data_IF_801772409835
#
_entry.id   IF_801772409835
#
_cell.length_a   1.000
_cell.length_b   1.000
_cell.length_c   1.000
_cell.angle_alpha   90.00
_cell.angle_beta   90.00
_cell.angle_gamma   90.00
#
_symmetry.space_group_name_H-M   'P 1'
#
loop_
_entity.id
_entity.type
_entity.pdbx_description
1 polymer ?
#
# COMPACT_ATOMS: atom_id res chain seq x y z
N UNK A 1 -22.15 15.76 24.65
CA UNK A 1 -23.29 15.74 23.17
C UNK A 1 -22.16 14.99 22.67
N UNK A 2 -22.12 13.65 22.35
CA UNK A 2 -21.43 12.93 21.15
C UNK A 2 -21.87 13.18 19.78
N UNK A 3 -21.12 13.86 19.24
CA UNK A 3 -20.83 14.54 17.77
C UNK A 3 -21.42 13.50 16.89
N UNK A 4 -22.48 13.63 16.02
CA UNK A 4 -22.80 12.88 14.96
C UNK A 4 -21.73 11.91 14.06
N UNK A 5 -20.76 12.70 13.34
CA UNK A 5 -19.95 12.42 12.57
C UNK A 5 -18.46 11.53 12.91
N UNK A 6 -18.97 11.46 14.21
CA UNK A 6 -17.58 10.26 14.77
C UNK A 6 -18.04 8.93 15.11
N UNK A 7 -19.38 9.11 14.86
CA UNK A 7 -20.35 7.96 15.00
C UNK A 7 -20.55 7.33 13.60
N UNK A 8 -20.02 7.78 12.62
CA UNK A 8 -19.84 6.99 11.30
C UNK A 8 -18.29 6.36 10.66
N UNK A 9 -17.31 6.95 10.89
CA UNK A 9 -16.05 6.89 10.78
C UNK A 9 -15.57 5.74 12.57
N UNK A 10 -16.39 5.93 13.69
CA UNK A 10 -16.23 4.51 14.46
C UNK A 10 -16.87 3.25 14.30
N UNK A 11 -18.28 3.65 12.92
CA UNK A 11 -18.76 2.68 13.28
C UNK A 11 -17.91 1.75 11.77
N UNK A 12 -17.45 2.47 10.48
CA UNK A 12 -16.93 1.70 9.74
C UNK A 12 -15.36 1.00 10.41
N UNK A 13 -15.03 1.80 11.28
CA UNK A 13 -13.89 1.09 12.13
C UNK A 13 -14.42 -0.33 12.62
N UNK A 14 -15.45 -0.46 13.63
CA UNK A 14 -15.97 -1.32 13.71
C UNK A 14 -16.66 -2.20 12.83
N UNK A 15 -16.84 -1.89 12.33
CA UNK A 15 -17.27 -3.07 10.54
C UNK A 15 -16.42 -3.77 10.17
N UNK A 16 -15.14 -2.94 10.10
CA UNK A 16 -14.16 -3.74 9.72
C UNK A 16 -13.14 -4.34 10.83
N UNK A 17 -13.27 -3.92 11.79
CA UNK A 17 -12.41 -4.89 13.13
C UNK A 17 -13.87 -5.99 13.13
N UNK A 18 -14.89 -5.98 12.82
CA UNK A 18 -15.85 -6.99 12.72
C UNK A 18 -15.81 -8.04 11.65
N UNK A 19 -15.50 -7.51 10.51
CA UNK A 19 -15.19 -8.95 9.71
C UNK A 19 -14.06 -9.68 9.97
N UNK A 20 -12.89 -8.75 9.90
CA UNK A 20 -11.86 -9.17 11.03
C UNK A 20 -11.64 -10.43 12.31
N UNK A 21 -12.64 -9.68 13.20
CA UNK A 21 -12.85 -10.88 13.80
C UNK A 21 -13.76 -12.02 13.82
N UNK A 22 -14.83 -11.84 12.34
CA UNK A 22 -15.61 -13.25 11.65
C UNK A 22 -14.94 -14.21 11.27
N UNK A 23 -13.44 -13.43 10.61
CA UNK A 23 -12.67 -14.32 10.02
C UNK A 23 -11.68 -15.01 11.28
N UNK A 24 -11.28 -14.44 12.04
CA UNK A 24 -10.40 -15.35 12.44
C UNK A 24 -11.17 -15.87 13.65
N UNK A 25 -12.83 -16.04 13.70
CA UNK A 25 -13.63 -17.33 14.68
C UNK A 25 -13.60 -18.39 13.91
N UNK A 26 -13.58 -18.37 12.74
CA UNK A 26 -13.73 -19.40 11.52
C UNK A 26 -13.05 -20.55 11.80
N UNK A 27 -11.26 -20.06 12.20
CA UNK A 27 -10.43 -20.82 11.56
C UNK A 27 -9.99 -21.81 13.00
N UNK A 28 -11.38 -21.83 13.59
CA UNK A 28 -11.02 -22.21 15.32
C UNK A 28 -11.60 -23.64 15.31
N UNK A 29 -11.81 -24.82 14.35
CA UNK A 29 -12.76 -25.85 14.79
C UNK A 29 -11.98 -26.84 13.70
N UNK A 30 -11.09 -27.96 14.16
CA UNK A 30 -11.13 -29.27 13.29
C UNK A 30 -9.64 -29.33 12.35
N UNK A 31 -8.65 -29.96 12.50
CA UNK A 31 -8.69 -31.39 12.85
C UNK A 31 -7.16 -32.00 13.55
N UNK A 32 -7.23 -32.59 14.39
CA UNK A 32 -6.35 -33.46 14.73
C UNK A 32 -5.17 -33.86 13.77
N UNK A 33 -3.27 -33.70 13.81
CA UNK A 33 -2.83 -34.39 12.99
C UNK A 33 -2.54 -36.29 13.56
N UNK A 34 -1.47 -36.99 12.56
CA UNK A 34 -0.78 -37.68 13.07
C UNK A 34 0.57 -37.89 12.61
N UNK A 35 1.24 -37.83 13.51
CA UNK A 35 2.76 -38.59 13.31
C UNK A 35 3.52 -38.59 12.55
N UNK A 36 4.96 -38.06 12.44
CA UNK A 36 5.84 -38.15 11.41
C UNK A 36 6.89 -39.49 11.94
N UNK A 37 7.74 -39.83 11.17
CA UNK A 37 9.07 -40.47 11.40
C UNK A 37 10.17 -40.14 10.81
N UNK A 38 11.03 -40.02 11.74
CA UNK A 38 12.71 -39.81 11.22
C UNK A 38 13.21 -40.06 10.39
N UNK A 39 14.17 -39.55 9.94
CA UNK A 39 15.77 -40.04 10.01
C UNK A 39 16.67 -39.50 8.75
N UNK A 40 17.37 -38.59 8.96
CA UNK A 40 18.69 -38.62 8.72
C UNK A 40 19.75 -38.92 7.30
N UNK A 41 20.63 -38.25 6.38
CA UNK A 41 21.59 -38.45 6.32
C UNK A 41 22.38 -37.39 4.85
N UNK A 42 23.03 -37.05 5.06
CA UNK A 42 24.20 -36.21 3.79
C UNK A 42 25.12 -37.32 4.23
N UNK A 43 26.08 -37.24 2.49
CA UNK A 43 27.11 -37.01 2.75
C UNK A 43 27.38 -36.33 1.55
N UNK A 44 28.74 -35.26 1.91
CA UNK A 44 29.07 -34.55 0.64
C UNK A 44 29.78 -35.21 -0.60
N UNK A 45 30.19 -34.90 -1.47
CA UNK A 45 31.24 -34.61 -2.41
C UNK A 45 31.54 -34.04 -4.00
N UNK A 46 31.85 -32.96 -4.17
CA UNK A 46 33.12 -32.21 -4.54
C UNK A 46 33.15 -33.00 -6.26
N UNK A 47 33.37 -31.66 -7.33
CA UNK A 47 33.62 -31.96 -8.74
C UNK A 47 33.11 -31.07 -9.61
N UNK A 48 34.40 -30.18 -10.11
CA UNK A 48 34.67 -29.74 -11.20
C UNK A 48 33.89 -28.74 -11.73
N UNK A 49 35.06 -27.70 -11.83
CA UNK A 49 34.99 -26.12 -12.72
C UNK A 49 34.82 -26.26 -14.24
N UNK A 50 34.45 -25.71 -15.13
CA UNK A 50 34.47 -25.13 -16.47
C UNK A 50 34.15 -24.22 -17.16
N UNK A 51 35.30 -23.65 -17.83
CA UNK A 51 35.71 -22.31 -18.36
C UNK A 51 34.00 -21.68 -18.99
N UNK A 52 34.80 -20.36 -19.11
CA UNK A 52 33.15 -19.59 -19.52
C UNK A 52 32.80 -19.33 -21.58
N UNK A 53 31.66 -19.13 -21.82
CA UNK A 53 32.23 -18.49 -23.16
C UNK A 53 32.34 -16.56 -23.26
N UNK A 54 32.92 -16.09 -24.20
CA UNK A 54 33.36 -14.76 -24.25
C UNK A 54 31.65 -14.14 -24.46
N UNK A 55 31.59 -12.60 -24.27
CA UNK A 55 30.27 -12.04 -24.35
C UNK A 55 29.57 -11.93 -26.01
N UNK A 56 28.59 -12.55 -26.24
CA UNK A 56 28.19 -11.50 -27.11
C UNK A 56 27.53 -10.32 -27.00
N UNK A 57 27.91 -9.03 -27.64
CA UNK A 57 26.98 -7.82 -28.18
C UNK A 57 25.67 -8.29 -27.88
N UNK A 58 24.97 -7.46 -27.11
CA UNK A 58 23.49 -7.21 -26.86
C UNK A 58 23.58 -5.59 -26.10
N UNK A 59 22.92 -5.21 -27.32
CA UNK A 59 22.31 -3.54 -27.47
C UNK A 59 22.30 -2.72 -26.38
N UNK A 60 23.19 -1.54 -26.23
CA UNK A 60 23.12 -0.95 -25.15
C UNK A 60 21.64 0.00 -25.30
N UNK A 61 20.73 -0.77 -25.07
CA UNK A 61 19.66 0.17 -24.10
C UNK A 61 20.07 1.26 -23.10
N UNK A 62 19.74 2.68 -23.55
CA UNK A 62 20.63 3.21 -23.16
C UNK A 62 19.72 3.42 -21.41
N UNK A 63 19.74 2.53 -20.48
CA UNK A 63 19.36 2.75 -19.34
C UNK A 63 19.83 4.11 -18.53
N UNK A 64 18.88 4.87 -18.45
CA UNK A 64 18.95 6.18 -17.66
C UNK A 64 19.57 5.85 -16.37
N UNK A 65 20.24 5.99 -15.29
CA UNK A 65 20.55 6.05 -13.94
C UNK A 65 19.22 6.00 -12.86
N UNK A 66 18.69 5.39 -12.65
CA UNK A 66 17.75 5.96 -11.49
C UNK A 66 16.22 5.43 -11.10
N UNK A 67 15.96 4.84 -13.00
CA UNK A 67 14.63 4.57 -13.44
C UNK A 67 13.96 3.27 -12.62
N UNK A 68 12.83 3.02 -12.34
CA UNK A 68 12.60 1.54 -11.88
C UNK A 68 12.18 0.71 -13.15
N UNK A 69 13.12 -0.41 -13.48
CA UNK A 69 13.62 -1.47 -14.09
C UNK A 69 11.75 -2.19 -14.37
N UNK A 70 10.77 -2.21 -13.40
CA UNK A 70 9.62 -3.04 -13.00
C UNK A 70 8.55 -2.22 -12.31
N UNK A 71 7.35 -2.08 -12.79
CA UNK A 71 6.12 -1.21 -12.10
C UNK A 71 6.49 -1.77 -10.50
N UNK A 72 6.91 -3.75 -10.69
CA UNK A 72 6.89 -3.83 -9.11
C UNK A 72 7.95 -2.97 -8.24
N UNK A 73 9.07 -2.65 -8.75
CA UNK A 73 10.05 -2.23 -8.14
C UNK A 73 9.67 -0.73 -8.14
N UNK A 74 8.91 0.07 -8.77
CA UNK A 74 8.27 1.57 -8.81
C UNK A 74 7.70 1.29 -7.42
N UNK A 75 6.79 0.64 -7.65
CA UNK A 75 5.43 0.12 -6.19
C UNK A 75 6.48 0.16 -5.30
N UNK A 76 7.30 -0.51 -5.08
CA UNK A 76 7.90 -1.38 -3.50
C UNK A 76 8.78 0.05 -2.99
N UNK A 77 9.08 1.04 -3.45
CA UNK A 77 10.08 2.19 -3.43
C UNK A 77 8.85 3.27 -2.90
N UNK A 78 7.67 3.32 -3.94
CA UNK A 78 6.37 4.29 -3.38
C UNK A 78 5.86 3.55 -1.79
N UNK A 79 6.21 2.12 -1.56
CA UNK A 79 4.89 2.33 -0.27
C UNK A 79 6.16 2.09 0.34
N UNK A 80 7.49 1.60 0.73
CA UNK A 80 8.52 2.11 1.41
C UNK A 80 8.50 3.75 2.06
N UNK A 81 8.43 4.28 1.32
CA UNK A 81 8.74 5.87 1.26
C UNK A 81 7.41 6.28 2.30
N UNK A 82 6.20 6.05 1.55
CA UNK A 82 5.14 6.31 2.20
C UNK A 82 4.62 5.40 3.75
N UNK A 83 5.51 4.31 3.83
CA UNK A 83 5.14 3.73 5.62
C UNK A 83 6.29 4.47 6.40
N UNK A 84 7.21 4.86 5.56
CA UNK A 84 8.09 6.18 6.46
C UNK A 84 7.46 6.95 7.24
N UNK A 85 6.75 7.84 6.25
CA UNK A 85 5.97 9.01 6.47
C UNK A 85 4.61 8.49 7.56
N UNK A 86 4.16 7.53 6.95
CA UNK A 86 2.96 7.12 7.61
C UNK A 86 3.39 6.79 9.23
N UNK A 87 4.36 6.02 9.46
CA UNK A 87 5.03 5.80 11.03
C UNK A 87 5.33 6.95 11.68
N UNK A 88 6.32 7.74 10.79
CA UNK A 88 6.59 8.98 11.46
C UNK A 88 5.58 9.89 12.24
N UNK A 89 4.59 9.62 11.17
CA UNK A 89 2.91 10.64 11.44
C UNK A 89 2.84 9.82 12.48
N UNK A 90 2.14 8.73 12.68
CA UNK A 90 1.75 7.93 13.53
C UNK A 90 2.02 8.19 15.07
N UNK A 91 3.13 7.97 14.79
CA UNK A 91 4.41 8.29 16.35
C UNK A 91 4.15 9.51 16.92
N UNK A 92 4.23 10.54 16.03
CA UNK A 92 4.35 12.08 16.41
C UNK A 92 2.91 12.51 17.16
N UNK A 93 1.80 11.65 16.51
CA UNK A 93 0.29 12.23 16.65
C UNK A 93 0.04 11.34 18.18
N UNK A 94 0.57 10.28 18.00
CA UNK A 94 0.17 8.91 19.32
C UNK A 94 0.86 9.88 20.46
N UNK A 95 1.89 10.18 20.40
CA UNK A 95 2.77 10.50 21.65
C UNK A 95 2.87 12.25 22.27
N UNK A 96 1.64 12.87 20.87
CA UNK A 96 1.21 14.46 22.15
C UNK A 96 0.10 14.22 22.83
N UNK A 97 -0.07 14.83 22.88
CA UNK A 97 -1.13 15.08 24.14
C UNK A 97 -1.97 15.97 23.47
N UNK A 98 -3.43 15.14 23.60
CA UNK A 98 -4.84 15.57 22.70
C UNK A 98 -4.77 15.38 21.58
N UNK A 99 -3.61 14.52 20.52
CA UNK A 99 -3.93 14.15 19.32
C UNK A 99 -4.02 12.26 19.27
N UNK A 100 -3.92 11.73 20.63
CA UNK A 100 -3.28 10.12 20.78
C UNK A 100 -4.10 9.27 19.69
N UNK A 101 -5.66 9.72 19.50
CA UNK A 101 -6.48 9.24 18.67
C UNK A 101 -6.64 9.88 17.17
N UNK A 102 -6.00 10.48 17.07
CA UNK A 102 -5.84 11.19 15.48
C UNK A 102 -5.18 10.59 14.56
N UNK A 103 -4.15 9.82 15.32
CA UNK A 103 -3.33 9.00 14.86
C UNK A 103 -4.18 7.53 14.27
N UNK A 104 -5.21 7.42 14.72
CA UNK A 104 -5.61 6.22 13.89
C UNK A 104 -6.87 6.04 12.95
N UNK A 105 -6.84 7.63 12.08
CA UNK A 105 -7.27 7.87 11.19
C UNK A 105 -6.19 7.42 9.75
N UNK A 106 -4.96 7.22 10.27
CA UNK A 106 -3.91 6.94 9.36
C UNK A 106 -4.08 5.27 9.16
N UNK A 107 -4.83 4.38 9.79
CA UNK A 107 -4.81 3.27 9.58
C UNK A 107 -5.62 2.85 8.54
N UNK A 108 -6.61 3.73 8.17
CA UNK A 108 -7.15 3.12 6.76
C UNK A 108 -6.59 3.01 5.48
N UNK A 109 -5.66 4.24 5.74
CA UNK A 109 -4.19 4.18 4.44
C UNK A 109 -3.82 2.63 4.50
N UNK A 110 -3.46 2.50 5.48
CA UNK A 110 -2.38 1.57 5.51
C UNK A 110 -2.94 -0.21 5.26
N UNK A 111 -4.74 -0.10 5.41
CA UNK A 111 -5.12 -1.24 5.31
C UNK A 111 -5.86 -1.06 3.40
N UNK A 112 -5.59 -0.24 3.01
CA UNK A 112 -5.55 0.09 1.54
C UNK A 112 -4.83 -0.92 0.79
N UNK A 113 -3.33 -0.90 1.44
CA UNK A 113 -1.73 -1.29 0.80
C UNK A 113 -2.35 -2.93 1.22
N UNK A 114 -2.71 -3.02 1.63
CA UNK A 114 -3.44 -4.69 1.51
C UNK A 114 -4.25 -5.10 0.47
N UNK A 115 -5.31 -4.35 0.22
CA UNK A 115 -5.87 -4.24 -1.42
C UNK A 115 -4.96 -4.54 -2.74
N UNK A 116 -3.96 -3.20 -2.64
CA UNK A 116 -3.13 -3.32 -3.53
C UNK A 116 -1.90 -4.30 -3.53
N UNK A 117 -1.62 -4.93 -2.40
CA UNK A 117 -0.42 -6.19 -2.74
C UNK A 117 -0.28 -6.68 -3.88
N UNK A 118 -0.96 -7.33 -4.61
CA UNK A 118 -0.45 -7.77 -5.66
C UNK A 118 -0.02 -7.08 -6.72
N UNK A 119 0.40 -5.53 -6.85
CA UNK A 119 0.87 -4.57 -7.27
C UNK A 119 3.06 -5.35 -7.19
N UNK A 120 3.02 -5.55 -6.25
CA UNK A 120 4.54 -5.95 -5.88
C UNK A 120 4.83 -7.05 -6.90
N UNK A 121 4.07 -7.48 -7.80
CA UNK A 121 4.64 -8.92 -8.72
C UNK A 121 4.42 -8.05 -10.23
N UNK A 122 3.81 -6.59 -10.40
CA UNK A 122 3.92 -6.53 -11.68
C UNK A 122 5.16 -6.33 -12.83
N UNK A 123 5.70 -7.38 -13.36
CA UNK A 123 6.50 -7.00 -14.52
C UNK A 123 7.56 -8.11 -13.92
N UNK A 124 7.25 -8.91 -12.76
CA UNK A 124 8.31 -10.51 -11.71
C UNK A 124 7.39 -11.64 -12.68
N UNK A 125 6.02 -11.33 -13.07
CA UNK A 125 5.25 -12.72 -13.38
C UNK A 125 4.85 -13.42 -12.65
N UNK A 126 4.00 -14.60 -12.68
CA UNK A 126 2.91 -15.09 -12.25
C UNK A 126 4.08 -15.87 -11.09
N UNK A 127 5.24 -16.36 -10.67
CA UNK A 127 5.78 -17.23 -9.49
C UNK A 127 5.56 -16.15 -8.24
N UNK A 128 5.95 -14.40 -8.61
CA UNK A 128 5.72 -13.27 -7.61
C UNK A 128 4.35 -13.34 -7.13
N UNK A 129 3.48 -13.53 -8.38
CA UNK A 129 2.03 -13.40 -7.96
C UNK A 129 1.61 -14.55 -6.76
N UNK A 130 2.46 -15.35 -7.04
CA UNK A 130 1.93 -16.73 -6.35
C UNK A 130 2.41 -16.57 -5.11
N UNK A 131 4.09 -15.96 -4.75
CA UNK A 131 4.56 -16.11 -3.29
C UNK A 131 3.87 -15.24 -2.46
N UNK A 132 4.04 -13.83 -3.41
CA UNK A 132 2.93 -12.72 -2.76
C UNK A 132 1.75 -13.13 -2.32
N UNK A 133 0.67 -13.70 -2.85
CA UNK A 133 -0.51 -13.81 -2.50
C UNK A 133 -1.01 -15.54 -1.92
N UNK A 134 0.46 -16.76 -2.07
CA UNK A 134 0.21 -17.89 -1.56
C UNK A 134 0.31 -17.60 0.08
N UNK A 135 1.05 -16.53 0.81
CA UNK A 135 1.02 -16.12 2.43
C UNK A 135 -0.15 -15.57 2.75
N UNK A 136 -1.43 -15.37 1.98
CA UNK A 136 -2.43 -15.07 2.22
C UNK A 136 -3.86 -15.96 2.36
N UNK A 137 -3.11 -16.86 1.62
CA UNK A 137 -3.74 -18.53 1.52
C UNK A 137 -4.89 -18.20 0.51
N UNK A 138 -4.36 -17.07 -0.60
CA UNK A 138 -5.41 -17.05 -1.89
C UNK A 138 -5.29 -18.38 -2.58
N UNK A 139 -5.93 -18.58 -3.84
CA UNK A 139 -6.12 -19.28 -4.50
C UNK A 139 -6.67 -19.47 -5.75
N UNK A 140 -6.65 -20.28 -6.83
CA UNK A 140 -6.88 -19.75 -8.50
C UNK A 140 -6.35 -18.66 -9.12
N UNK A 141 -4.95 -18.13 -8.76
CA UNK A 141 -4.11 -17.10 -8.96
C UNK A 141 -3.62 -16.83 -10.47
N UNK A 142 -3.61 -16.19 -10.89
CA UNK A 142 -3.93 -15.92 -12.43
C UNK A 142 -3.57 -14.37 -12.92
N UNK A 143 -1.62 -14.52 -13.15
CA UNK A 143 -1.34 -13.54 -13.48
C UNK A 143 -1.14 -13.36 -14.87
N UNK A 144 -1.12 -11.79 -15.35
CA UNK A 144 -1.77 -11.76 -16.75
C UNK A 144 -0.51 -9.96 -16.72
N UNK A 145 0.07 -10.38 -18.19
CA UNK A 145 1.10 -8.80 -18.75
C UNK A 145 0.90 -8.56 -19.97
N UNK A 146 0.87 -7.39 -20.29
CA UNK A 146 0.89 -7.26 -21.79
C UNK A 146 1.48 -5.36 -22.13
N UNK A 147 2.56 -5.60 -22.32
CA UNK A 147 3.40 -4.46 -22.35
C UNK A 147 3.50 -3.19 -21.06
N UNK A 148 2.56 -2.85 -20.77
CA UNK A 148 2.44 -1.62 -19.62
C UNK A 148 1.66 -1.80 -18.82
N UNK A 149 0.37 -3.08 -18.68
CA UNK A 149 -0.92 -3.60 -18.71
C UNK A 149 -0.50 -4.78 -17.78
N UNK A 150 -1.18 -4.69 -16.52
CA UNK A 150 -1.04 -5.92 -15.47
C UNK A 150 -2.23 -6.28 -15.35
N UNK A 151 -2.82 -7.90 -14.95
CA UNK A 151 -4.03 -8.41 -13.79
C UNK A 151 -3.52 -9.33 -13.46
N UNK A 152 -4.18 -9.49 -11.75
CA UNK A 152 -3.71 -10.27 -11.24
C UNK A 152 -4.96 -10.98 -10.22
N UNK A 153 -5.73 -12.14 -10.97
CA UNK A 153 -6.74 -12.17 -10.16
C UNK A 153 -6.49 -13.17 -9.43
N UNK A 154 -7.68 -13.25 -8.05
CA UNK A 154 -7.23 -14.79 -7.20
C UNK A 154 -8.56 -14.78 -7.03
N UNK A 155 -8.81 -15.81 -6.11
CA UNK A 155 -9.79 -16.13 -4.84
C UNK A 155 -9.42 -16.22 -3.62
N UNK A 156 -10.31 -15.32 -2.64
CA UNK A 156 -9.46 -15.17 -1.28
C UNK A 156 -9.75 -16.12 -0.39
N UNK A 157 -9.47 -16.56 0.89
CA UNK A 157 -9.65 -17.26 2.21
C UNK A 157 -11.35 -17.31 2.35
N UNK A 158 -11.89 -16.15 1.99
CA UNK A 158 -13.35 -15.94 2.18
C UNK A 158 -14.58 -16.19 1.09
N UNK A 159 -13.32 -17.29 -0.49
CA UNK A 159 -14.07 -17.50 -1.33
C UNK A 159 -14.67 -16.48 -1.98
N UNK A 160 -14.06 -15.40 -2.02
CA UNK A 160 -14.68 -13.95 -2.74
C UNK A 160 -13.63 -13.61 -3.77
N UNK A 161 -13.96 -13.27 -5.33
CA UNK A 161 -13.26 -13.02 -6.28
C UNK A 161 -12.27 -11.83 -6.10
N UNK A 162 -11.05 -11.90 -6.33
CA UNK A 162 -10.69 -10.05 -6.16
C UNK A 162 -9.60 -10.41 -7.67
N UNK A 163 -9.49 -9.44 -8.03
CA UNK A 163 -8.73 -8.49 -9.34
C UNK A 163 -8.33 -7.21 -9.53
N UNK A 164 -7.01 -7.30 -9.61
CA UNK A 164 -6.21 -5.97 -9.88
C UNK A 164 -5.04 -5.88 -10.85
N UNK A 165 -5.71 -4.79 -11.77
CA UNK A 165 -5.50 -4.01 -12.54
C UNK A 165 -4.35 -3.13 -12.49
N UNK A 166 -3.42 -2.87 -13.20
CA UNK A 166 -2.43 -2.18 -13.11
C UNK A 166 -2.20 -1.91 -14.76
N UNK A 167 -1.89 -0.43 -14.74
CA UNK A 167 -1.14 0.76 -15.86
C UNK A 167 -0.11 1.55 -15.70
N UNK A 168 1.48 1.03 -16.27
CA UNK A 168 2.39 1.23 -15.38
C UNK A 168 2.91 2.65 -16.48
N UNK A 169 3.12 3.55 -15.98
CA UNK A 169 4.20 4.73 -17.04
C UNK A 169 5.28 4.78 -16.86
N UNK A 170 6.36 4.44 -17.53
CA UNK A 170 7.95 3.91 -17.34
C UNK A 170 8.55 4.93 -17.26
N UNK A 171 8.17 6.13 -18.13
CA UNK A 171 8.84 7.25 -18.31
C UNK A 171 8.08 8.86 -16.96
N UNK A 172 7.25 8.36 -16.47
CA UNK A 172 6.47 9.10 -15.59
C UNK A 172 7.09 8.48 -14.37
N UNK A 173 7.31 7.49 -14.18
CA UNK A 173 7.37 6.24 -12.76
C UNK A 173 5.87 6.83 -12.25
N UNK A 174 5.36 6.36 -12.95
CA UNK A 174 3.87 6.28 -12.55
C UNK A 174 2.56 4.93 -12.81
N UNK A 175 2.43 4.28 -11.52
CA UNK A 175 1.59 2.85 -11.41
C UNK A 175 -0.05 3.74 -11.36
N UNK A 176 -1.20 2.99 -11.93
CA UNK A 176 -2.44 3.20 -11.50
C UNK A 176 -2.85 1.75 -11.09
N UNK A 177 -3.42 2.04 -10.06
CA UNK A 177 -4.48 0.37 -9.97
C UNK A 177 -5.21 0.43 -9.76
N UNK A 178 -6.65 -0.73 -10.30
CA UNK A 178 -7.77 -0.93 -10.07
C UNK A 178 -7.75 -1.98 -9.49
N UNK A 179 -8.79 -1.69 -8.22
CA UNK A 179 -9.45 -3.22 -7.62
C UNK A 179 -10.77 -3.59 -7.61
N UNK A 180 -10.93 -4.35 -8.09
CA UNK A 180 -12.27 -4.88 -8.47
C UNK A 180 -12.45 -6.41 -7.41
N UNK A 181 -13.58 -6.69 -6.95
CA UNK A 181 -14.01 -7.24 -5.48
C UNK A 181 -15.35 -8.08 -6.86
N UNK A 182 -15.83 -9.13 -6.94
CA UNK A 182 -17.07 -9.51 -7.41
C UNK A 182 -17.47 -8.90 -8.94
N UNK A 183 -16.35 -8.64 -9.39
CA UNK A 183 -16.22 -7.67 -10.83
C UNK A 183 -17.11 -6.07 -10.86
N UNK A 184 -17.05 -5.65 -9.72
CA UNK A 184 -16.75 -4.40 -9.24
C UNK A 184 -16.30 -3.88 -8.70
N UNK A 185 -15.42 -2.39 -9.53
CA UNK A 185 -14.17 -1.33 -8.66
C UNK A 185 -14.81 -1.13 -7.14
N UNK A 186 -14.04 -1.35 -6.37
CA UNK A 186 -14.01 -0.92 -5.00
C UNK A 186 -13.04 -0.05 -4.99
N UNK A 187 -11.81 0.28 -5.44
CA UNK A 187 -10.69 0.89 -5.68
C UNK A 187 -10.28 1.54 -6.65
N UNK A 188 -9.60 2.86 -6.50
CA UNK A 188 -8.32 2.83 -7.55
C UNK A 188 -7.36 3.67 -6.83
N UNK A 189 -6.16 3.51 -7.13
CA UNK A 189 -4.91 4.33 -6.51
C UNK A 189 -4.04 4.78 -7.51
N UNK A 190 -3.20 5.93 -7.50
CA UNK A 190 -2.39 6.13 -8.40
C UNK A 190 -0.96 6.46 -7.27
N UNK A 191 -0.03 6.24 -7.34
CA UNK A 191 1.44 6.80 -7.65
C UNK A 191 2.04 7.48 -9.09
N UNK A 192 2.98 8.05 -8.17
CA UNK A 192 3.49 8.92 -9.43
C UNK A 192 5.18 9.59 -8.88
N UNK A 193 5.88 9.25 -9.53
CA UNK A 193 7.55 10.36 -8.93
C UNK A 193 7.69 11.46 -9.29
N UNK A 194 8.06 12.66 -8.31
CA UNK A 194 8.02 14.09 -8.45
C UNK A 194 9.10 14.23 -7.96
N UNK A 195 9.73 15.45 -8.76
CA UNK A 195 11.19 16.23 -8.28
C UNK A 195 11.52 16.23 -6.65
N UNK A 196 10.07 16.04 -5.86
CA UNK A 196 10.50 16.05 -4.29
C UNK A 196 10.45 14.68 -3.75
N UNK A 197 10.04 13.68 -4.70
CA UNK A 197 9.78 12.27 -3.85
C UNK A 197 8.60 11.60 -4.46
N UNK A 198 7.52 11.57 -4.27
CA UNK A 198 6.27 10.96 -4.96
C UNK A 198 4.64 11.85 -4.44
N UNK A 199 4.05 11.29 -5.74
CA UNK A 199 2.80 12.11 -4.91
C UNK A 199 1.69 11.13 -4.81
N UNK A 200 0.67 10.65 -4.35
CA UNK A 200 -0.06 9.60 -4.89
C UNK A 200 -1.65 10.00 -4.24
N UNK A 201 -2.57 9.04 -4.80
CA UNK A 201 -4.02 9.21 -4.24
C UNK A 201 -4.80 8.07 -4.41
N UNK A 202 -5.78 7.74 -3.77
CA UNK A 202 -6.31 6.27 -3.47
C UNK A 202 -7.84 6.54 -3.52
N UNK A 203 -8.60 6.47 -4.12
CA UNK A 203 -10.04 6.73 -4.16
C UNK A 203 -10.86 5.06 -4.03
N UNK A 204 -11.67 5.27 -2.80
CA UNK A 204 -12.11 4.13 -2.65
C UNK A 204 -13.68 3.83 -2.31
N UNK A 205 -14.34 2.87 -2.58
CA UNK A 205 -15.71 2.57 -2.55
C UNK A 205 -16.28 1.44 -1.70
N UNK A 206 -16.38 2.09 -0.43
CA UNK A 206 -17.12 1.18 0.61
C UNK A 206 -18.53 0.65 -0.04
N UNK A 207 -18.71 -0.36 0.56
CA UNK A 207 -20.01 -1.51 0.64
C UNK A 207 -21.41 -0.68 0.72
N UNK A 208 -21.24 0.09 1.37
CA UNK A 208 -21.98 0.96 1.29
C UNK A 208 -22.81 1.95 0.19
N UNK A 209 -21.77 1.92 -0.34
CA UNK A 209 -21.37 3.76 -1.51
C UNK A 209 -21.06 4.26 -1.40
N UNK A 210 -20.35 4.49 0.12
CA UNK A 210 -19.93 5.53 0.41
C UNK A 210 -18.29 5.56 -0.15
N UNK A 211 -17.92 6.97 -0.35
CA UNK A 211 -16.49 7.01 -1.00
C UNK A 211 -15.39 8.51 -0.12
N UNK A 212 -14.40 7.63 -0.33
CA UNK A 212 -13.38 7.98 0.22
C UNK A 212 -12.45 8.55 -0.39
N UNK A 213 -11.13 9.50 -0.20
CA UNK A 213 -10.66 9.86 -1.04
C UNK A 213 -8.93 10.27 0.13
N UNK A 214 -7.92 9.40 -0.24
CA UNK A 214 -6.67 9.69 0.47
C UNK A 214 -5.67 10.14 -0.33
N UNK A 215 -4.96 11.42 -0.05
CA UNK A 215 -3.77 12.33 -0.71
C UNK A 215 -2.94 12.05 -0.07
N UNK A 216 -1.92 11.70 -0.66
CA UNK A 216 -0.26 12.14 -0.14
C UNK A 216 0.80 12.05 -0.73
N UNK A 217 1.67 13.27 -0.10
CA UNK A 217 2.79 13.76 -1.00
C UNK A 217 4.40 13.33 0.07
N UNK A 218 4.97 12.85 -0.49
CA UNK A 218 6.72 12.34 0.16
C UNK A 218 7.20 12.67 -0.34
N UNK A 219 8.45 13.68 0.67
CA UNK A 219 9.89 13.99 0.79
C UNK A 219 10.64 13.66 1.73
N UNK A 220 11.71 12.68 1.18
CA UNK A 220 12.62 11.69 2.10
C UNK A 220 11.46 11.23 2.91
N UNK A 221 11.53 11.43 4.35
CA UNK A 221 10.90 11.08 5.68
C UNK A 221 9.79 11.84 5.88
N UNK A 222 9.52 13.38 5.15
CA UNK A 222 8.84 14.17 5.48
C UNK A 222 7.54 14.32 4.64
N UNK A 223 6.18 15.38 4.38
CA UNK A 223 5.05 15.22 3.79
C UNK A 223 3.94 15.09 4.10
N UNK A 224 2.95 14.82 3.24
CA UNK A 224 1.66 15.47 3.63
C UNK A 224 0.89 14.39 3.58
N UNK A 225 -0.22 14.45 4.51
CA UNK A 225 -1.69 13.08 4.38
C UNK A 225 -2.96 13.69 4.14
N UNK A 226 -3.44 13.04 3.46
CA UNK A 226 -4.78 14.39 3.46
C UNK A 226 -5.97 13.05 3.55
N UNK A 227 -6.96 13.01 4.38
CA UNK A 227 -8.65 12.40 4.04
C UNK A 227 -9.57 13.07 3.94
N UNK A 228 -10.82 13.11 3.19
CA UNK A 228 -11.51 13.78 2.78
C UNK A 228 -13.12 12.63 2.29
N UNK A 229 -14.11 12.82 2.43
CA UNK A 229 -15.30 11.84 1.71
C UNK A 229 -15.40 12.38 0.64
N UNK A 230 -15.19 11.64 -0.58
CA UNK A 230 -15.13 11.87 -2.20
C UNK A 230 -16.91 12.17 -2.83
N UNK A 231 -16.82 13.00 -3.59
CA UNK A 231 -18.43 12.79 -4.28
C UNK A 231 -17.85 12.20 -5.28
N UNK A 232 -16.95 12.15 -6.41
CA UNK A 232 -16.20 11.91 -7.41
C UNK A 232 -14.83 11.22 -7.21
N UNK A 233 -14.51 10.06 -8.30
CA UNK A 233 -13.31 9.53 -8.28
C UNK A 233 -12.15 10.92 -8.55
N UNK A 234 -11.51 11.07 -8.07
CA UNK A 234 -10.32 12.25 -8.69
C UNK A 234 -9.66 12.30 -9.82
N UNK A 235 -8.89 13.81 -10.59
CA UNK A 235 -8.67 13.01 -11.93
C UNK A 235 -6.75 12.40 -11.34
N UNK A 236 -6.58 12.48 -12.71
CA UNK A 236 -5.05 11.85 -13.04
C UNK A 236 -4.18 12.72 -11.98
N UNK A 237 -3.15 11.61 -11.46
CA UNK A 237 -1.89 13.22 -11.53
C UNK A 237 -1.51 13.09 -12.51
N UNK A 238 -0.44 14.21 -12.18
CA UNK A 238 0.41 15.41 -13.24
C UNK A 238 1.97 14.88 -13.20
N UNK A 239 2.03 14.96 -11.86
CA UNK A 239 3.71 14.82 -11.53
C UNK A 239 3.96 16.40 -10.81
N UNK A 240 3.28 17.31 -11.05
CA UNK A 240 3.00 18.66 -11.32
C UNK A 240 2.38 19.73 -10.21
N UNK A 241 1.89 18.37 -9.27
CA UNK A 241 1.28 18.72 -7.80
C UNK A 241 2.30 19.38 -6.37
N UNK A 242 2.05 20.22 -6.09
CA UNK A 242 2.52 20.55 -4.73
C UNK A 242 2.68 19.82 -3.64
N UNK A 243 3.84 20.30 -3.06
CA UNK A 243 3.80 18.90 -1.39
C UNK A 243 2.47 19.15 -1.00
N UNK A 244 1.91 20.61 -0.67
CA UNK A 244 0.38 21.03 -0.08
C UNK A 244 -0.67 20.53 -0.49
N UNK A 245 -0.85 19.42 -2.34
CA UNK A 245 -1.85 19.12 -2.44
C UNK A 245 -2.52 18.43 -1.65
N UNK A 246 -2.68 17.36 -0.73
CA UNK A 246 -3.04 17.00 0.45
C UNK A 246 -4.00 18.17 1.18
N UNK A 247 -3.45 18.97 1.59
CA UNK A 247 -3.95 20.40 2.32
C UNK A 247 -5.59 20.51 1.88
N UNK A 248 -5.49 19.84 0.53
CA UNK A 248 -7.22 20.45 0.52
C UNK A 248 -8.17 19.40 0.68
N UNK A 249 -8.19 18.30 1.37
CA UNK A 249 -8.66 17.93 2.30
C UNK A 249 -9.23 17.84 3.61
N UNK A 250 -10.71 17.66 4.00
CA UNK A 250 -10.82 18.18 5.01
C UNK A 250 -10.21 17.90 6.61
N UNK A 251 -9.89 16.59 6.40
CA UNK A 251 -8.56 16.46 7.28
C UNK A 251 -7.16 16.07 6.67
N UNK A 252 -5.98 16.53 7.29
CA UNK A 252 -4.73 16.57 6.90
C UNK A 252 -3.38 16.30 8.01
N UNK A 253 -2.51 15.67 8.06
CA UNK A 253 -1.27 16.17 8.94
C UNK A 253 0.23 16.14 7.90
N UNK A 254 0.52 17.09 8.26
CA UNK A 254 1.68 17.57 7.42
C UNK A 254 3.34 17.16 8.49
N UNK A 255 4.24 16.65 8.19
CA UNK A 255 5.15 16.70 8.88
C UNK A 255 6.55 17.29 8.22
N UNK A 256 7.08 18.40 8.48
CA UNK A 256 8.44 18.84 8.17
C UNK A 256 9.54 18.93 8.69
N UNK A 257 10.85 18.09 8.33
CA UNK A 257 11.61 18.11 9.77
C UNK A 257 10.61 17.67 11.29
N UNK A 258 11.06 18.36 12.47
CA UNK A 258 10.19 17.52 13.70
C UNK A 258 9.16 18.74 13.48
N UNK A 259 8.51 19.30 12.61
CA UNK A 259 7.19 20.21 12.90
C UNK A 259 6.29 20.05 12.19
N UNK A 260 5.50 19.17 13.18
CA UNK A 260 4.02 18.69 12.86
C UNK A 260 2.68 19.94 12.60
N UNK A 261 1.85 19.79 11.71
CA UNK A 261 0.87 20.33 11.49
C UNK A 261 -0.19 19.73 10.76
N UNK A 262 -1.40 20.29 11.43
CA UNK A 262 -2.78 19.69 10.76
C UNK A 262 -3.98 20.00 10.58
N UNK A 263 -4.74 19.34 10.24
CA UNK A 263 -6.57 19.89 10.27
C UNK A 263 -7.09 18.28 11.00
N UNK A 264 -7.33 18.16 12.26
CA UNK A 264 -7.83 16.86 12.55
C UNK A 264 -9.18 16.26 11.89
N UNK A 265 -10.00 14.95 12.38
CA UNK A 265 -11.15 15.06 11.75
C UNK A 265 -12.43 15.87 11.58
N UNK A 266 -12.05 16.58 13.19
CA UNK A 266 -13.21 17.17 13.82
C UNK A 266 -13.37 18.82 13.55
N UNK A 267 -11.93 19.23 12.77
CA UNK A 267 -11.85 20.16 12.30
C UNK A 267 -10.90 21.11 12.78
N UNK A 268 -10.13 20.46 14.69
CA UNK A 268 -9.27 21.77 14.90
C UNK A 268 -8.02 21.20 13.96
N UNK A 269 -7.32 22.76 14.18
CA UNK A 269 -5.61 23.00 14.15
C UNK A 269 -4.81 22.71 14.79
N UNK A 270 -3.67 21.86 14.45
CA UNK A 270 -3.01 21.55 15.25
C UNK A 270 -1.64 22.16 15.06
N UNK A 271 -0.64 22.42 15.91
CA UNK A 271 0.31 22.43 15.27
C UNK A 271 1.44 22.57 16.45
N UNK A 272 2.66 21.21 16.36
CA UNK A 272 3.98 21.03 17.57
C UNK A 272 4.78 20.45 16.93
N UNK A 273 5.90 20.59 18.06
CA UNK A 273 6.98 20.04 17.39
C UNK A 273 7.38 18.21 17.95
N UNK A 274 7.30 17.08 17.13
CA UNK A 274 7.44 15.53 17.42
C UNK A 274 9.27 15.91 17.78
N UNK A 275 9.23 14.87 19.11
CA UNK A 275 10.57 14.05 19.39
C UNK A 275 10.26 13.00 19.05
N UNK A 276 11.18 12.63 18.25
CA UNK A 276 11.01 10.63 18.39
C UNK A 276 11.54 10.06 19.87
N UNK A 277 10.69 9.17 20.05
CA UNK A 277 11.00 8.20 21.49
C UNK A 277 11.87 7.47 20.87
N UNK A 278 13.25 7.30 21.72
CA UNK A 278 14.56 7.21 22.09
C UNK A 278 14.59 5.66 21.62
N UNK A 279 13.91 4.94 21.35
CA UNK A 279 13.71 2.94 20.86
C UNK A 279 13.94 2.94 19.40
N UNK A 280 14.08 4.36 18.92
CA UNK A 280 14.52 4.12 17.09
C UNK A 280 15.26 4.66 16.49
N UNK A 281 16.59 4.08 17.15
CA UNK A 281 17.75 4.72 16.74
C UNK A 281 18.51 3.02 16.61
#
# INVERSE_FOLDING_TARGET
MINTKNRKFVRLLFQLTAIVLAITMLAGCGKKAPDAPASEGRPSEEGQAEEAPQPNDAGTDTETPGSPATASESYGAYIEAKGQLLTRLSDALANNPGTEFDSMSLLGISMVDLALLPASSFGLGEESANLALGFLGAKDIVYSENGNQYSVKYKGEDGINYELQGEYDKAADALKCISIVDGKETLTSEHRKTSYGYVGQTYVIGDDGSTYLYLLTVTGTDGVVGMSEASEKPAALTGSEAIDFPKQCQEWYAIDGNKVTGVTSDGREISFDYTPSEDGE
#
